data_IF_033619990158
#
_entry.id   IF_033619990158
#
_cell.length_a   1.000
_cell.length_b   1.000
_cell.length_c   1.000
_cell.angle_alpha   90.00
_cell.angle_beta   90.00
_cell.angle_gamma   90.00
#
_symmetry.space_group_name_H-M   'P 1'
#
loop_
_entity.id
_entity.type
_entity.pdbx_description
1 polymer ?
#
# COMPACT_ATOMS: atom_id res chain seq x y z
N UNK A 1 9.54 37.63 18.13
CA UNK A 1 9.47 36.42 16.91
C UNK A 1 8.57 35.37 17.50
N UNK A 2 7.03 35.18 17.14
CA UNK A 2 6.00 34.49 17.92
C UNK A 2 6.24 32.94 17.04
N UNK A 3 6.75 31.70 17.97
CA UNK A 3 6.22 30.34 17.88
C UNK A 3 5.16 30.68 16.77
N UNK A 4 5.01 30.68 15.53
CA UNK A 4 3.93 30.20 14.74
C UNK A 4 3.39 28.47 15.23
N UNK A 5 2.45 28.69 15.93
CA UNK A 5 1.51 27.42 17.07
C UNK A 5 1.12 26.55 15.53
N UNK A 6 1.79 25.45 15.31
CA UNK A 6 2.02 24.58 14.14
C UNK A 6 0.86 23.51 14.31
N UNK A 7 0.21 23.32 13.51
CA UNK A 7 -0.55 22.23 13.81
C UNK A 7 0.43 20.89 13.14
N UNK A 8 0.02 19.20 13.60
CA UNK A 8 0.52 18.61 13.39
C UNK A 8 -0.49 17.30 12.13
N UNK A 9 0.33 17.14 11.04
CA UNK A 9 -0.74 16.51 9.77
C UNK A 9 -0.02 15.27 10.10
N UNK A 10 -0.39 14.29 10.41
CA UNK A 10 0.17 12.67 11.29
C UNK A 10 -0.81 12.17 9.69
N UNK A 11 0.37 11.30 9.02
CA UNK A 11 -0.63 10.06 7.83
C UNK A 11 -0.06 8.61 8.24
N UNK A 12 -1.18 8.04 8.15
CA UNK A 12 -0.66 6.58 8.37
C UNK A 12 -1.44 5.29 7.92
N UNK A 13 -0.80 4.61 7.33
CA UNK A 13 -1.53 3.55 6.21
C UNK A 13 -2.50 2.93 7.26
N UNK A 14 -3.66 2.60 6.53
CA UNK A 14 -4.82 1.71 6.64
C UNK A 14 -4.09 0.02 7.38
N UNK A 15 -4.36 -0.58 8.63
CA UNK A 15 -3.30 -1.46 8.67
C UNK A 15 -3.71 -2.84 7.58
N UNK A 16 -5.08 -2.52 6.61
CA UNK A 16 -5.66 -3.87 5.68
C UNK A 16 -5.08 -2.90 4.37
N UNK A 17 -4.44 -2.24 3.72
CA UNK A 17 -4.20 -1.42 2.52
C UNK A 17 -2.69 -2.07 1.88
N UNK A 18 -2.28 -2.52 0.66
CA UNK A 18 -1.14 -2.83 -0.09
C UNK A 18 -0.26 -1.72 0.62
N UNK A 19 1.01 -1.97 0.59
CA UNK A 19 2.32 -0.96 0.78
C UNK A 19 2.04 0.50 -0.08
N UNK A 20 1.66 1.58 0.50
CA UNK A 20 1.61 2.69 -0.10
C UNK A 20 3.99 2.60 0.05
N UNK A 21 4.63 2.28 -0.96
CA UNK A 21 6.02 2.17 -0.94
C UNK A 21 6.00 3.32 -1.13
N UNK A 22 5.66 4.24 -1.42
CA UNK A 22 5.73 5.68 -1.96
C UNK A 22 4.82 6.73 -2.02
N UNK A 23 4.27 6.93 -1.10
CA UNK A 23 3.46 8.04 -1.06
C UNK A 23 3.57 9.30 -0.64
N UNK A 24 3.99 10.09 -1.42
CA UNK A 24 4.48 11.71 -0.79
C UNK A 24 2.72 12.55 -0.70
N UNK A 25 3.32 13.40 0.05
CA UNK A 25 2.42 14.33 0.53
C UNK A 25 2.61 15.48 0.37
N UNK A 26 1.58 16.38 -0.07
CA UNK A 26 1.56 17.69 -0.96
C UNK A 26 0.89 18.18 0.28
N UNK A 27 0.85 19.47 0.45
CA UNK A 27 0.10 20.51 0.93
C UNK A 27 0.30 21.85 0.19
N UNK A 28 -0.93 22.86 -0.08
CA UNK A 28 -0.91 23.44 -1.17
C UNK A 28 -0.32 23.38 -2.33
N UNK A 29 0.11 21.75 -2.76
CA UNK A 29 0.79 22.19 -4.01
C UNK A 29 2.54 22.06 -3.50
N UNK A 30 2.91 22.13 -2.39
CA UNK A 30 4.26 21.91 -2.08
C UNK A 30 4.39 20.11 -1.61
N UNK A 31 5.58 19.76 -2.11
CA UNK A 31 5.72 18.31 -1.23
C UNK A 31 6.02 18.48 0.60
N UNK A 32 5.17 18.68 1.14
CA UNK A 32 5.47 18.22 3.06
C UNK A 32 6.00 16.98 3.58
N UNK A 33 5.64 15.95 2.59
CA UNK A 33 6.48 15.06 3.31
C UNK A 33 6.37 13.53 2.10
N UNK A 34 6.95 12.34 2.98
CA UNK A 34 6.98 11.42 2.17
C UNK A 34 6.87 10.01 3.33
N UNK A 35 5.76 9.00 2.96
CA UNK A 35 6.01 7.82 3.78
C UNK A 35 6.71 6.67 3.10
N UNK A 36 7.72 5.74 3.73
CA UNK A 36 8.39 5.43 2.97
C UNK A 36 8.15 3.62 4.31
N UNK A 37 7.88 2.66 3.53
CA UNK A 37 7.57 1.25 4.15
C UNK A 37 6.69 1.53 5.39
N UNK A 38 5.24 2.16 4.96
CA UNK A 38 4.41 1.90 5.67
C UNK A 38 4.41 2.81 6.99
N UNK A 39 5.25 2.96 7.89
CA UNK A 39 5.28 3.67 8.78
C UNK A 39 5.02 5.39 9.05
N UNK A 40 3.98 4.91 9.89
CA UNK A 40 3.15 6.46 10.27
C UNK A 40 4.42 7.28 10.40
N UNK A 41 4.20 8.66 9.36
CA UNK A 41 4.94 10.19 9.47
C UNK A 41 4.13 10.97 10.29
N UNK A 42 4.49 11.95 10.79
CA UNK A 42 3.94 13.68 11.05
C UNK A 42 4.54 14.43 10.71
N UNK A 43 4.02 15.80 10.62
CA UNK A 43 4.93 16.98 9.74
C UNK A 43 3.98 18.38 10.44
N UNK A 44 4.82 18.74 11.14
CA UNK A 44 4.40 20.08 10.92
C UNK A 44 3.66 21.51 9.77
N UNK A 45 2.51 21.58 10.02
CA UNK A 45 1.64 22.36 9.00
C UNK A 45 1.25 23.89 9.74
N UNK A 46 1.04 24.83 8.74
CA UNK A 46 0.49 26.42 9.33
C UNK A 46 -0.67 25.98 9.49
N UNK A 47 -1.24 26.04 10.45
CA UNK A 47 -2.98 26.65 10.52
C UNK A 47 -3.51 27.57 9.74
N UNK A 48 -4.66 27.21 9.43
CA UNK A 48 -5.01 28.04 8.25
C UNK A 48 -6.17 27.17 7.49
N UNK A 49 -6.67 27.49 6.10
CA UNK A 49 -7.76 26.59 5.28
C UNK A 49 -6.13 26.03 4.38
N UNK A 50 -6.11 24.96 4.14
CA UNK A 50 -5.03 24.02 3.57
C UNK A 50 -5.52 23.08 2.55
N UNK A 51 -4.60 22.69 1.01
CA UNK A 51 -5.34 22.13 0.46
C UNK A 51 -4.39 20.73 0.49
N UNK A 52 -5.09 19.70 0.92
CA UNK A 52 -4.13 18.02 0.90
C UNK A 52 -3.89 17.64 -0.23
N UNK A 53 -2.58 17.60 -0.90
CA UNK A 53 -2.65 16.49 -2.19
C UNK A 53 -2.12 15.22 -1.57
N UNK A 54 -2.29 14.09 -2.04
CA UNK A 54 -1.07 12.96 -1.71
C UNK A 54 -0.86 12.52 -3.24
N UNK A 55 0.50 12.05 -3.52
CA UNK A 55 0.79 11.32 -4.67
C UNK A 55 1.70 9.90 -4.58
N UNK A 56 1.07 8.90 -5.05
CA UNK A 56 1.43 7.71 -5.32
C UNK A 56 2.05 7.59 -6.53
N UNK A 57 3.23 7.14 -6.79
CA UNK A 57 3.99 7.08 -7.86
C UNK A 57 3.56 8.42 -8.67
N UNK A 58 3.27 7.58 -10.09
CA UNK A 58 2.76 9.38 -11.12
C UNK A 58 1.28 9.58 -10.63
N UNK A 59 0.26 9.16 -9.65
CA UNK A 59 -0.96 9.63 -9.57
C UNK A 59 -1.04 10.37 -8.70
N UNK A 60 -1.74 11.66 -8.48
CA UNK A 60 -1.97 12.08 -7.75
C UNK A 60 -3.48 12.52 -7.52
N UNK A 61 -3.88 12.29 -6.15
CA UNK A 61 -5.19 12.38 -5.22
C UNK A 61 -5.34 13.84 -4.65
N UNK A 62 -6.70 14.45 -4.84
CA UNK A 62 -6.67 15.51 -4.26
C UNK A 62 -6.58 16.58 -4.96
N UNK A 63 -6.86 18.30 -5.16
CA UNK A 63 -6.93 18.89 -3.20
C UNK A 63 -8.42 18.19 -2.82
N UNK A 64 -8.09 18.24 -1.27
CA UNK A 64 -8.55 18.04 -0.25
C UNK A 64 -8.48 19.29 0.14
N UNK A 65 -9.92 20.31 0.33
CA UNK A 65 -9.83 21.12 1.58
C UNK A 65 -9.85 20.99 2.90
N UNK A 66 -8.84 21.21 3.99
CA UNK A 66 -8.17 21.20 5.27
C UNK A 66 -8.95 22.71 6.08
N UNK A 67 -9.64 22.59 6.73
CA UNK A 67 -9.27 23.39 7.76
C UNK A 67 -8.52 23.30 9.06
N UNK A 68 -7.83 23.87 9.35
CA UNK A 68 -6.63 23.30 10.32
C UNK A 68 -6.46 24.26 11.68
N UNK A 69 -6.59 24.15 12.50
CA UNK A 69 -6.32 25.24 13.91
C UNK A 69 -5.35 25.17 14.58
N UNK A 70 -4.61 25.80 15.30
CA UNK A 70 -3.39 26.00 15.52
C UNK A 70 -3.80 25.22 16.77
N UNK A 71 -2.48 24.19 16.91
CA UNK A 71 -2.36 23.10 17.91
C UNK A 71 -3.59 22.37 17.44
N UNK A 72 -3.76 21.86 16.14
CA UNK A 72 -4.62 20.90 15.82
C UNK A 72 -3.77 19.45 15.38
N UNK A 73 -4.38 18.27 15.89
CA UNK A 73 -3.86 16.83 15.02
C UNK A 73 -4.81 16.66 14.08
N UNK A 74 -4.51 16.68 12.84
CA UNK A 74 -4.82 15.78 11.70
C UNK A 74 -4.55 14.25 11.06
N UNK A 75 -5.19 13.65 11.52
CA UNK A 75 -4.76 12.29 10.92
C UNK A 75 -5.51 11.64 10.17
N UNK A 76 -4.24 11.51 8.78
CA UNK A 76 -5.02 11.19 7.57
C UNK A 76 -4.94 9.77 7.42
N UNK A 77 -5.88 8.38 7.52
CA UNK A 77 -5.76 7.51 6.96
C UNK A 77 -5.68 7.27 5.68
N UNK A 78 -4.90 6.39 5.24
CA UNK A 78 -5.01 6.08 3.75
C UNK A 78 -4.83 4.41 3.08
N UNK A 79 -5.86 4.18 2.30
CA UNK A 79 -5.83 2.78 1.78
C UNK A 79 -5.88 2.63 0.31
N UNK A 80 -5.65 1.62 -0.05
CA UNK A 80 -5.94 1.74 -1.71
C UNK A 80 -6.76 0.43 -1.77
N UNK A 81 -7.75 0.68 -2.58
CA UNK A 81 -8.45 -0.50 -3.40
C UNK A 81 -7.99 -1.65 -3.94
N UNK A 82 -6.67 -1.89 -4.13
CA UNK A 82 -6.23 -2.95 -4.61
C UNK A 82 -5.49 -3.99 -3.10
N UNK A 83 -6.56 -4.95 -2.98
CA UNK A 83 -6.03 -5.93 -2.02
C UNK A 83 -4.68 -6.45 -2.34
N UNK A 84 -3.67 -6.84 -0.90
CA UNK A 84 -2.76 -7.65 -0.92
C UNK A 84 -2.97 -9.14 -1.71
N UNK A 85 -1.78 -9.28 -2.42
CA UNK A 85 -1.64 -10.66 -3.28
C UNK A 85 -2.05 -11.64 -1.90
N UNK A 86 -2.50 -13.05 -2.13
CA UNK A 86 -2.98 -13.78 -1.47
C UNK A 86 -1.71 -14.89 -0.81
N UNK A 87 -1.53 -15.21 0.06
CA UNK A 87 -0.31 -15.64 1.58
C UNK A 87 -0.47 -16.86 0.19
N UNK A 88 -1.13 -17.84 -0.45
CA UNK A 88 -0.91 -18.90 -1.15
C UNK A 88 -0.16 -19.06 -2.33
N UNK A 89 -0.66 -17.49 -3.18
CA UNK A 89 0.56 -17.49 -3.93
C UNK A 89 1.63 -16.58 -3.78
N UNK A 90 1.71 -16.14 -2.45
CA UNK A 90 3.22 -15.68 -2.61
C UNK A 90 4.15 -17.13 -2.29
N UNK A 91 3.72 -17.32 -1.47
CA UNK A 91 4.53 -18.91 -0.55
C UNK A 91 4.42 -20.20 -2.20
N UNK A 92 3.74 -19.79 -3.04
CA UNK A 92 3.69 -21.14 -4.49
C UNK A 92 4.89 -20.17 -5.24
N UNK A 93 4.81 -19.15 -4.91
CA UNK A 93 6.16 -18.18 -6.03
C UNK A 93 7.44 -18.57 -5.00
N UNK A 94 7.59 -18.38 -3.96
CA UNK A 94 8.77 -18.51 -3.38
C UNK A 94 9.15 -19.75 -3.29
N UNK A 95 8.76 -20.63 -3.46
CA UNK A 95 8.53 -22.21 -3.23
C UNK A 95 9.34 -22.32 -5.24
N UNK A 96 8.79 -21.69 -5.97
CA UNK A 96 9.24 -21.95 -7.38
C UNK A 96 10.59 -21.41 -7.93
N UNK A 97 10.25 -20.04 -6.82
CA UNK A 97 11.85 -19.60 -7.17
C UNK A 97 12.62 -20.53 -6.42
N UNK A 98 12.70 -21.15 -5.10
CA UNK A 98 13.66 -22.33 -4.55
C UNK A 98 13.78 -23.25 -5.35
N UNK A 99 12.73 -24.00 -5.85
CA UNK A 99 12.69 -24.97 -6.70
C UNK A 99 13.39 -25.04 -8.35
N UNK A 100 13.25 -23.50 -8.79
CA UNK A 100 14.90 -23.10 -9.73
C UNK A 100 16.02 -22.88 -9.34
N UNK A 101 16.17 -22.31 -8.81
CA UNK A 101 17.32 -22.39 -7.73
C UNK A 101 18.11 -24.13 -7.76
N UNK A 102 17.47 -24.76 -6.32
CA UNK A 102 17.88 -26.20 -6.44
C UNK A 102 17.69 -26.70 -7.98
N UNK A 103 17.27 -26.79 -8.76
CA UNK A 103 17.07 -27.01 -10.11
C UNK A 103 18.75 -26.81 -11.09
N UNK A 104 18.59 -25.78 -11.03
CA UNK A 104 19.99 -25.10 -11.46
C UNK A 104 21.46 -25.63 -10.65
N UNK A 105 21.22 -26.09 -9.48
CA UNK A 105 22.53 -26.48 -8.68
C UNK A 105 22.44 -27.97 -9.16
N UNK A 106 21.11 -28.61 -9.26
CA UNK A 106 21.03 -30.13 -9.43
C UNK A 106 21.18 -30.39 -10.86
N UNK A 107 21.69 -29.60 -12.04
CA UNK A 107 22.05 -29.82 -13.11
C UNK A 107 23.46 -30.51 -13.35
N UNK A 108 24.44 -29.62 -11.82
CA UNK A 108 25.36 -29.77 -11.77
C UNK A 108 25.92 -30.89 -11.08
N UNK A 109 24.68 -30.90 -10.00
CA UNK A 109 24.77 -31.44 -9.36
C UNK A 109 23.93 -33.03 -9.26
N UNK A 110 24.49 -34.15 -9.61
CA UNK A 110 23.95 -35.86 -9.98
C UNK A 110 22.69 -36.64 -8.28
N UNK A 111 22.98 -36.05 -6.98
CA UNK A 111 22.49 -36.15 -6.22
C UNK A 111 21.63 -35.42 -5.61
N UNK A 112 21.61 -34.20 -6.14
CA UNK A 112 20.43 -33.23 -6.32
C UNK A 112 19.11 -33.49 -6.90
N UNK A 113 19.98 -33.54 -8.35
CA UNK A 113 18.68 -33.81 -9.41
C UNK A 113 18.10 -35.60 -9.26
N UNK A 114 18.58 -36.14 -8.58
CA UNK A 114 18.07 -37.26 -7.56
C UNK A 114 16.90 -37.34 -6.61
N UNK A 115 17.50 -36.35 -6.13
CA UNK A 115 16.29 -35.82 -4.81
C UNK A 115 15.22 -35.25 -5.41
N UNK A 116 15.57 -34.23 -5.73
CA UNK A 116 14.58 -33.09 -7.09
C UNK A 116 13.28 -34.13 -7.46
N UNK A 117 13.91 -35.17 -8.28
CA UNK A 117 12.65 -36.13 -8.90
C UNK A 117 12.21 -37.18 -8.31
N UNK A 118 12.72 -37.55 -7.11
CA UNK A 118 11.86 -38.09 -6.12
C UNK A 118 11.29 -37.94 -4.80
N UNK A 119 11.64 -36.11 -4.72
CA UNK A 119 10.93 -35.72 -3.63
C UNK A 119 10.20 -34.15 -3.74
N UNK A 120 10.50 -33.96 -4.87
CA UNK A 120 9.55 -32.51 -5.29
C UNK A 120 8.91 -32.24 -6.32
N UNK A 121 8.58 -33.43 -7.38
CA UNK A 121 7.05 -33.41 -8.51
C UNK A 121 5.86 -33.31 -7.47
N UNK A 122 5.47 -33.96 -6.66
CA UNK A 122 4.01 -33.68 -6.57
C UNK A 122 4.32 -32.43 -5.43
N UNK A 123 4.92 -31.81 -4.83
CA UNK A 123 5.39 -30.80 -3.81
C UNK A 123 5.22 -29.45 -4.63
N UNK A 124 5.62 -29.85 -6.36
CA UNK A 124 5.67 -29.12 -7.25
C UNK A 124 4.37 -28.36 -7.58
N UNK A 125 3.51 -29.49 -8.15
CA UNK A 125 2.21 -30.11 -8.15
C UNK A 125 1.35 -28.77 -7.48
N UNK A 126 1.39 -29.62 -6.11
CA UNK A 126 0.64 -28.99 -4.96
C UNK A 126 0.52 -27.65 -5.25
N UNK A 127 1.51 -27.04 -5.07
CA UNK A 127 2.45 -25.73 -5.06
C UNK A 127 1.90 -24.50 -6.03
N UNK A 128 1.84 -25.31 -7.05
CA UNK A 128 1.11 -24.59 -8.68
C UNK A 128 -0.39 -24.25 -8.76
N UNK A 129 -1.07 -25.62 -7.91
CA UNK A 129 -2.92 -25.50 -7.36
C UNK A 129 -2.87 -24.47 -6.29
N UNK A 130 -2.12 -25.00 -5.30
CA UNK A 130 -1.76 -23.36 -4.16
C UNK A 130 -1.58 -21.94 -4.65
N UNK A 131 -0.59 -22.04 -5.62
CA UNK A 131 -0.64 -20.82 -6.45
C UNK A 131 -1.63 -19.76 -7.26
N UNK A 132 -2.35 -21.02 -8.10
CA UNK A 132 -3.91 -20.67 -9.00
C UNK A 132 -5.01 -20.44 -8.00
N UNK A 133 -4.94 -21.31 -6.68
CA UNK A 133 -6.04 -21.10 -5.84
C UNK A 133 -5.48 -19.05 -5.29
N UNK A 134 -4.73 -19.18 -4.74
CA UNK A 134 -4.07 -17.89 -4.32
C UNK A 134 -4.37 -16.40 -5.16
N UNK A 135 -4.12 -17.16 -6.65
CA UNK A 135 -4.55 -15.71 -7.49
C UNK A 135 -6.22 -15.62 -7.77
N UNK A 136 -6.71 -16.70 -7.91
CA UNK A 136 -8.31 -17.16 -8.01
C UNK A 136 -8.86 -15.79 -6.58
N UNK A 137 -8.39 -16.13 -5.39
CA UNK A 137 -9.08 -15.50 -4.42
C UNK A 137 -8.28 -13.94 -4.33
N UNK A 138 -7.07 -13.83 -4.77
CA UNK A 138 -6.71 -12.56 -5.05
C UNK A 138 -7.90 -11.90 -6.28
N UNK A 139 -7.82 -12.20 -7.64
CA UNK A 139 -8.50 -11.61 -8.15
C UNK A 139 -10.24 -11.76 -7.89
N UNK A 140 -10.92 -11.97 -7.53
CA UNK A 140 -12.44 -12.72 -6.52
C UNK A 140 -12.55 -11.22 -5.71
N UNK A 141 -11.65 -11.08 -4.78
CA UNK A 141 -11.17 -10.11 -3.72
C UNK A 141 -11.14 -8.44 -5.01
N UNK A 142 -10.05 -8.76 -5.32
CA UNK A 142 -9.98 -7.11 -6.26
C UNK A 142 -11.10 -6.52 -7.22
N UNK A 143 -12.23 -7.70 -7.54
CA UNK A 143 -13.56 -7.35 -8.67
C UNK A 143 -14.31 -6.97 -7.24
N UNK A 144 -14.22 -7.68 -6.09
CA UNK A 144 -15.17 -7.22 -5.03
C UNK A 144 -14.98 -5.78 -4.59
N UNK A 145 -13.68 -5.23 -4.38
CA UNK A 145 -13.14 -3.94 -3.48
C UNK A 145 -13.11 -2.80 -5.07
N UNK A 146 -13.25 -3.18 -6.65
CA UNK A 146 -13.25 -2.71 -7.57
C UNK A 146 -11.84 -2.36 -8.19
N UNK A 147 -10.52 -2.83 -7.89
CA UNK A 147 -9.50 -2.65 -8.28
C UNK A 147 -9.07 -2.87 -9.58
N UNK A 148 -9.97 -3.65 -10.53
CA UNK A 148 -9.50 -3.63 -11.66
C UNK A 148 -10.41 -2.74 -12.38
N UNK A 149 -10.94 -1.71 -12.09
CA UNK A 149 -11.39 -0.48 -12.72
C UNK A 149 -10.65 0.81 -12.57
N UNK A 150 -9.48 0.60 -12.04
CA UNK A 150 -8.62 1.56 -12.07
C UNK A 150 -8.21 1.70 -10.12
N UNK A 151 -7.10 2.09 -9.96
CA UNK A 151 -6.54 2.52 -8.52
C UNK A 151 -6.96 3.90 -7.70
N UNK A 152 -8.04 3.38 -6.57
CA UNK A 152 -8.57 4.76 -5.93
C UNK A 152 -7.60 4.48 -4.62
N UNK A 153 -7.97 5.54 -3.89
CA UNK A 153 -7.42 5.89 -2.98
C UNK A 153 -8.54 6.09 -1.57
N UNK A 154 -9.19 5.05 -0.59
CA UNK A 154 -9.92 5.97 0.35
C UNK A 154 -9.11 6.70 1.37
N UNK A 155 -9.40 7.50 1.78
CA UNK A 155 -8.52 8.91 2.57
C UNK A 155 -9.64 9.20 3.53
N UNK A 156 -9.33 8.66 5.12
CA UNK A 156 -10.16 9.28 6.32
C UNK A 156 -9.36 10.33 7.13
N UNK A 157 -10.00 11.30 6.91
CA UNK A 157 -9.06 12.38 7.49
C UNK A 157 -10.11 12.59 8.68
N UNK A 158 -9.61 12.71 10.19
CA UNK A 158 -9.61 12.78 11.30
C UNK A 158 -8.89 14.41 11.98
N UNK A 159 -9.71 15.28 12.35
CA UNK A 159 -9.35 16.79 13.29
C UNK A 159 -9.53 16.32 14.76
N UNK A 160 -8.24 16.21 15.69
CA UNK A 160 -8.31 15.81 17.00
C UNK A 160 -9.57 17.11 17.66
N UNK A 161 -9.78 17.97 17.30
CA UNK A 161 -10.22 19.36 17.30
C UNK A 161 -12.44 19.42 16.98
N UNK A 162 -12.22 18.68 16.15
CA UNK A 162 -13.65 18.49 15.09
C UNK A 162 -14.51 17.53 14.79
N UNK A 163 -13.90 15.80 14.89
CA UNK A 163 -13.89 15.13 14.17
C UNK A 163 -13.73 14.69 13.03
N UNK A 164 -14.59 13.73 12.01
CA UNK A 164 -14.52 13.42 10.89
C UNK A 164 -14.49 14.51 10.03
N UNK A 165 -13.15 15.17 9.50
CA UNK A 165 -13.34 15.82 8.41
C UNK A 165 -13.43 15.37 7.14
N UNK A 166 -13.15 14.60 6.67
CA UNK A 166 -13.24 13.99 5.10
C UNK A 166 -13.37 12.22 5.27
N UNK A 167 -14.17 11.17 4.44
CA UNK A 167 -14.18 10.14 4.25
C UNK A 167 -14.85 9.56 3.28
N UNK A 168 -13.82 9.75 1.98
CA UNK A 168 -13.99 9.44 1.10
C UNK A 168 -13.20 8.10 0.11
N UNK A 169 -13.49 7.59 -1.35
CA UNK A 169 -12.87 7.24 -2.40
C UNK A 169 -12.45 8.29 -3.38
N UNK A 170 -10.83 8.58 -3.34
CA UNK A 170 -10.32 9.75 -4.20
C UNK A 170 -10.01 8.79 -5.45
N UNK A 171 -10.42 9.15 -6.79
CA UNK A 171 -9.97 8.24 -7.89
C UNK A 171 -8.56 9.29 -8.35
N UNK A 172 -7.18 8.90 -8.70
CA UNK A 172 -6.67 9.53 -9.23
C UNK A 172 -7.09 10.83 -10.41
N UNK A 173 -6.74 12.21 -10.42
CA UNK A 173 -6.98 12.63 -11.47
C UNK A 173 -6.27 12.09 -12.58
N UNK A 174 -7.08 11.86 -13.90
CA UNK A 174 -6.22 11.90 -15.30
C UNK A 174 -5.64 12.86 -15.19
N UNK A 175 -4.49 12.97 -14.92
CA UNK A 175 -3.05 13.85 -15.49
C UNK A 175 -2.48 13.31 -16.90
#
# INVERSE_FOLDING_TARGET
>A
MLEESGAELAIHRAPDGLGLFRLEVLVDGERVGRLKNGRGAAWPVAAGVRSLGLRLGGHAFGPIPLEIEAGDRVTVRCRLNQPPLHPLHLHAFWFLIAFAILKTIGDSVPAVDAFLRRHLVVELLVMLALGSLGMFLYFREAIRSGGLRGTRMYLDVESEAGGVVFREWIDPSWG
#
